data_IF_274660261286
#
_entry.id   IF_274660261286
#
_cell.length_a   1.000
_cell.length_b   1.000
_cell.length_c   1.000
_cell.angle_alpha   90.00
_cell.angle_beta   90.00
_cell.angle_gamma   90.00
#
_symmetry.space_group_name_H-M   'P 1'
#
loop_
_entity.id
_entity.type
_entity.pdbx_description
1 polymer ?
#
# COMPACT_ATOMS: atom_id res chain seq x y z
N UNK A 1 4.50 14.69 -14.82
CA UNK A 1 5.18 15.81 -13.92
C UNK A 1 5.64 14.44 -13.01
N UNK A 2 6.85 14.94 -12.61
CA UNK A 2 7.86 14.27 -11.27
C UNK A 2 7.29 14.32 -9.89
N UNK A 3 7.70 13.86 -8.96
CA UNK A 3 7.07 13.79 -8.15
C UNK A 3 7.98 15.00 -7.05
N UNK A 4 9.82 14.88 -7.45
CA UNK A 4 10.16 16.08 -7.15
C UNK A 4 10.00 17.29 -7.55
N UNK A 5 9.28 17.46 -8.90
CA UNK A 5 9.05 18.95 -9.27
C UNK A 5 7.67 19.25 -8.45
N UNK A 6 7.06 18.18 -7.86
CA UNK A 6 6.18 18.78 -6.41
C UNK A 6 6.67 19.10 -5.51
N UNK A 7 7.22 18.17 -4.94
CA UNK A 7 8.35 18.65 -3.89
C UNK A 7 8.13 19.78 -3.43
N UNK A 8 9.42 20.37 -4.70
CA UNK A 8 10.06 21.46 -5.37
C UNK A 8 9.04 22.89 -5.12
N UNK A 9 8.27 22.63 -5.54
CA UNK A 9 6.87 23.78 -5.71
C UNK A 9 6.51 23.62 -4.05
N UNK A 10 6.31 22.68 -3.21
CA UNK A 10 5.52 22.73 -1.87
C UNK A 10 6.73 23.78 -1.21
N UNK A 11 8.18 23.01 -1.58
CA UNK A 11 9.07 23.31 -0.29
C UNK A 11 9.05 25.26 -0.67
N UNK A 12 8.70 25.58 -2.06
CA UNK A 12 8.60 27.10 -2.23
C UNK A 12 7.55 27.57 -1.71
N UNK A 13 6.70 27.34 -0.97
CA UNK A 13 5.25 27.25 -0.04
C UNK A 13 4.31 27.54 -0.96
N UNK A 14 3.98 26.51 -1.85
CA UNK A 14 3.23 26.63 -2.72
C UNK A 14 2.19 25.56 -2.35
N UNK A 15 0.60 25.40 -2.23
CA UNK A 15 -0.20 24.67 -1.71
C UNK A 15 -0.99 24.32 -2.95
N UNK A 16 -1.64 23.07 -2.95
CA UNK A 16 -3.07 22.67 -4.16
C UNK A 16 -3.94 22.07 -2.91
N UNK A 17 -5.67 22.62 -3.39
CA UNK A 17 -6.04 21.91 -3.01
C UNK A 17 -6.73 20.35 -2.68
N UNK A 18 -6.05 20.22 -4.45
CA UNK A 18 -6.42 18.38 -4.36
C UNK A 18 -4.55 18.02 -5.16
N UNK A 19 -4.15 16.87 -4.51
CA UNK A 19 -2.92 16.10 -4.99
C UNK A 19 -3.72 14.68 -5.74
N UNK A 20 -3.87 14.72 -7.04
CA UNK A 20 -4.04 13.44 -7.84
C UNK A 20 -2.57 12.82 -7.70
N UNK A 21 -2.21 11.86 -7.51
CA UNK A 21 -0.81 10.86 -6.85
C UNK A 21 -1.18 9.70 -7.91
N UNK A 22 -0.07 9.41 -8.61
CA UNK A 22 0.01 7.48 -9.27
C UNK A 22 1.07 6.99 -8.15
N UNK A 23 0.75 6.04 -7.73
CA UNK A 23 2.21 5.03 -7.28
C UNK A 23 3.11 4.55 -8.04
N UNK A 24 3.44 4.53 -9.11
CA UNK A 24 4.02 4.28 -9.91
C UNK A 24 4.74 5.94 -10.98
N UNK A 25 5.67 6.38 -10.07
CA UNK A 25 6.28 7.68 -10.79
C UNK A 25 7.60 6.95 -10.79
N UNK A 26 8.41 7.82 -11.72
CA UNK A 26 9.27 7.51 -12.26
C UNK A 26 10.58 7.75 -11.74
N UNK A 27 10.44 8.71 -10.53
CA UNK A 27 11.55 9.20 -9.76
C UNK A 27 11.54 8.84 -8.36
N UNK A 28 10.25 8.96 -7.61
CA UNK A 28 10.04 8.02 -6.36
C UNK A 28 8.87 7.64 -6.19
N UNK A 29 8.66 6.76 -5.14
CA UNK A 29 7.49 5.75 -4.62
C UNK A 29 6.42 6.52 -4.32
N UNK A 30 5.27 6.23 -4.48
CA UNK A 30 3.93 7.23 -4.58
C UNK A 30 3.52 7.52 -3.34
N UNK A 31 4.09 6.33 -2.24
CA UNK A 31 3.79 5.98 -0.79
C UNK A 31 4.12 6.96 0.08
N UNK A 32 5.95 7.24 -0.43
CA UNK A 32 7.07 8.52 0.10
C UNK A 32 6.36 9.84 -0.37
N UNK A 33 5.65 9.81 -1.63
CA UNK A 33 4.94 11.06 -2.19
C UNK A 33 4.12 11.50 -1.26
N UNK A 34 3.42 10.41 -1.00
CA UNK A 34 2.16 11.03 0.25
C UNK A 34 2.35 11.28 1.57
N UNK A 35 3.70 10.38 1.94
CA UNK A 35 4.23 11.45 3.07
C UNK A 35 4.83 12.55 3.35
N UNK A 36 5.52 12.58 2.36
CA UNK A 36 5.98 14.16 2.26
C UNK A 36 4.74 14.72 2.02
N UNK A 37 3.92 15.17 1.46
CA UNK A 37 2.55 15.64 1.51
C UNK A 37 1.95 15.78 2.42
N UNK A 38 1.70 15.25 3.32
CA UNK A 38 1.14 14.67 4.17
C UNK A 38 1.86 15.88 5.61
N UNK A 39 3.27 15.50 5.70
CA UNK A 39 4.42 15.99 6.84
C UNK A 39 4.19 18.19 6.32
N UNK A 40 3.83 17.96 5.50
CA UNK A 40 3.81 19.70 5.03
C UNK A 40 2.33 20.34 4.82
N UNK A 41 1.59 19.26 4.65
CA UNK A 41 0.05 19.43 4.65
C UNK A 41 -0.91 18.35 5.52
N UNK A 42 -1.15 18.52 6.93
CA UNK A 42 -1.58 17.59 7.36
C UNK A 42 -3.27 17.39 6.57
N UNK A 43 -3.86 17.84 6.28
CA UNK A 43 -5.53 18.53 6.19
C UNK A 43 -5.02 18.28 4.31
N UNK A 44 -3.90 18.15 3.74
CA UNK A 44 -4.37 17.73 2.16
C UNK A 44 -5.67 16.82 1.64
N UNK A 45 -6.54 17.02 0.80
CA UNK A 45 -6.83 16.28 0.32
C UNK A 45 -6.22 15.45 -1.05
N UNK A 46 -5.96 14.29 -0.52
CA UNK A 46 -5.05 12.99 -1.41
C UNK A 46 -6.12 12.08 -2.45
N UNK A 47 -5.92 12.33 -3.38
CA UNK A 47 -6.26 11.09 -4.43
C UNK A 47 -5.71 10.21 -5.52
N UNK A 48 -5.79 8.91 -4.65
CA UNK A 48 -5.12 8.23 -5.44
C UNK A 48 -5.72 7.37 -6.54
N UNK A 49 -4.82 7.89 -7.84
CA UNK A 49 -4.83 7.17 -9.16
C UNK A 49 -4.31 5.87 -9.58
N UNK A 50 -4.64 4.67 -9.78
CA UNK A 50 -3.78 3.12 -9.43
C UNK A 50 -3.84 2.81 -10.61
N UNK A 51 -2.82 1.96 -11.10
CA UNK A 51 -3.20 0.32 -11.40
C UNK A 51 -3.64 -1.13 -10.51
N UNK A 52 -3.01 -0.68 -9.50
CA UNK A 52 -2.27 -1.35 -8.09
C UNK A 52 -4.08 -1.75 -7.67
N UNK A 53 -4.73 -3.28 -7.76
CA UNK A 53 -5.90 -4.01 -6.92
C UNK A 53 -5.75 -4.50 -5.92
N UNK A 54 -4.04 -5.10 -5.87
CA UNK A 54 -3.72 -5.64 -4.71
C UNK A 54 -4.14 -4.85 -3.24
N UNK A 55 -4.56 -5.88 -2.10
CA UNK A 55 -5.68 -5.58 -1.20
C UNK A 55 -4.12 -5.00 -0.51
N UNK A 56 -3.05 -5.44 -0.42
CA UNK A 56 -2.13 -4.82 1.04
C UNK A 56 -1.72 -3.30 -0.07
N UNK A 57 -1.95 -2.83 -1.27
CA UNK A 57 -2.10 -1.69 -2.15
C UNK A 57 -2.63 -0.80 -1.26
N UNK A 58 -4.64 -1.39 -1.33
CA UNK A 58 -5.32 -0.47 -0.50
C UNK A 58 -5.60 -0.04 0.41
N UNK A 59 -5.21 -1.29 1.88
CA UNK A 59 -4.76 -1.24 3.00
C UNK A 59 -3.67 -0.27 3.12
N UNK A 60 -2.34 -0.43 2.53
CA UNK A 60 -1.14 0.76 2.64
C UNK A 60 -2.07 2.30 2.84
N UNK A 61 -2.91 1.98 1.61
CA UNK A 61 -3.51 3.55 1.26
C UNK A 61 -4.43 4.12 2.56
N UNK A 62 -5.19 3.11 2.71
CA UNK A 62 -6.58 3.12 3.69
C UNK A 62 -5.60 3.56 5.34
N UNK A 63 -4.71 3.25 5.69
CA UNK A 63 -3.90 3.39 6.60
C UNK A 63 -3.10 4.67 6.64
N UNK A 64 -3.08 5.47 5.14
CA UNK A 64 -2.74 6.36 5.10
C UNK A 64 -3.32 7.96 4.84
N UNK A 65 -5.06 7.81 5.33
CA UNK A 65 -5.90 8.16 5.29
C UNK A 65 -5.90 9.26 4.09
N UNK A 66 -5.77 8.35 2.82
CA UNK A 66 -5.84 9.04 1.51
C UNK A 66 -7.76 9.81 1.23
N UNK A 67 -7.79 10.32 0.74
CA UNK A 67 -9.26 10.81 0.41
C UNK A 67 -9.88 10.06 -0.60
N UNK A 68 -9.18 9.77 -2.17
CA UNK A 68 -9.95 8.98 -2.47
C UNK A 68 -9.31 7.92 -3.48
N UNK A 69 -9.54 6.76 -3.66
CA UNK A 69 -8.88 5.84 -4.32
C UNK A 69 -9.65 5.02 -5.24
N UNK A 70 -9.25 5.46 -6.44
CA UNK A 70 -9.67 5.10 -8.14
C UNK A 70 -8.86 3.85 -8.55
N UNK A 71 -9.51 3.27 -9.26
CA UNK A 71 -8.46 2.52 -10.36
C UNK A 71 -8.34 3.27 -12.08
N UNK A 72 -7.11 3.28 -12.56
CA UNK A 72 -7.09 4.04 -13.74
C UNK A 72 -7.40 3.48 -15.12
N UNK A 73 -8.35 1.78 -14.78
CA UNK A 73 -9.10 1.33 -15.73
C UNK A 73 -10.37 1.47 -15.59
N UNK A 74 -10.77 2.86 -14.48
CA UNK A 74 -12.20 3.20 -14.69
C UNK A 74 -12.69 4.34 -14.95
N UNK A 75 -14.19 4.76 -15.20
CA UNK A 75 -14.30 6.11 -16.11
C UNK A 75 -13.68 7.41 -15.45
N UNK A 76 -13.02 8.12 -16.59
CA UNK A 76 -12.55 9.07 -16.13
C UNK A 76 -13.15 10.19 -15.31
N UNK A 77 -14.40 10.11 -15.50
CA UNK A 77 -15.13 10.93 -14.59
C UNK A 77 -15.47 10.50 -13.16
N UNK A 78 -14.20 9.79 -12.69
CA UNK A 78 -14.43 8.65 -11.10
C UNK A 78 -13.62 9.60 -10.46
N UNK A 79 -12.90 10.83 -11.18
CA UNK A 79 -11.97 12.40 -10.66
C UNK A 79 -12.57 13.00 -10.54
N UNK A 80 -13.76 13.21 -11.13
CA UNK A 80 -14.39 14.39 -10.74
C UNK A 80 -15.73 14.31 -9.62
N UNK A 81 -16.26 13.09 -9.46
CA UNK A 81 -16.98 12.52 -8.56
C UNK A 81 -16.10 12.15 -7.26
N UNK A 82 -15.10 11.76 -7.07
CA UNK A 82 -14.02 11.64 -5.95
C UNK A 82 -14.09 13.04 -5.80
N UNK A 83 -13.44 13.93 -6.41
CA UNK A 83 -13.51 15.63 -5.52
C UNK A 83 -15.01 16.48 -5.17
N UNK A 84 -16.27 15.53 -5.98
CA UNK A 84 -17.44 16.30 -5.70
C UNK A 84 -17.85 15.83 -4.17
N UNK A 85 -17.03 14.02 -3.52
CA UNK A 85 -17.22 13.40 -2.43
C UNK A 85 -16.54 14.51 -1.22
N UNK A 86 -15.38 14.72 -2.00
CA UNK A 86 -14.36 15.00 -0.74
C UNK A 86 -14.74 16.69 -0.49
N UNK A 87 -15.39 17.81 -1.49
CA UNK A 87 -16.13 18.34 -1.02
C UNK A 87 -16.52 18.63 -0.51
N UNK A 88 -18.09 17.58 -0.08
CA UNK A 88 -19.08 17.48 0.27
C UNK A 88 -18.34 16.66 2.01
N UNK A 89 -17.17 16.56 2.00
CA UNK A 89 -17.02 16.26 3.35
C UNK A 89 -16.58 14.70 3.62
N UNK A 90 -16.87 13.85 2.42
CA UNK A 90 -16.89 12.48 2.29
C UNK A 90 -15.62 11.88 1.85
N UNK A 91 -14.93 10.71 2.16
CA UNK A 91 -13.99 9.86 1.67
C UNK A 91 -14.86 8.93 0.31
N UNK A 92 -13.88 8.95 -0.58
CA UNK A 92 -14.43 8.11 -1.98
C UNK A 92 -13.68 7.41 -2.24
N UNK A 93 -14.02 5.96 -2.66
CA UNK A 93 -13.25 4.51 -3.09
C UNK A 93 -14.25 3.73 -4.20
N UNK A 94 -13.85 4.00 -5.45
CA UNK A 94 -14.60 3.29 -6.49
C UNK A 94 -14.95 2.05 -5.93
N UNK A 95 -15.89 1.50 -6.96
CA UNK A 95 -16.75 0.06 -6.53
C UNK A 95 -16.17 -0.31 -6.55
N UNK A 96 -15.10 -0.90 -7.60
CA UNK A 96 -13.90 -1.98 -7.91
C UNK A 96 -13.17 -1.84 -6.45
N UNK A 97 -12.93 -0.88 -5.83
CA UNK A 97 -11.71 -0.97 -4.49
C UNK A 97 -12.99 -1.51 -3.15
N UNK A 98 -14.44 -0.99 -3.55
CA UNK A 98 -14.93 -1.51 -2.20
C UNK A 98 -15.25 -3.34 -2.58
N UNK A 99 -15.26 -3.26 -3.91
CA UNK A 99 -15.29 -5.20 -3.92
C UNK A 99 -14.16 -5.74 -3.40
N UNK A 100 -13.17 -5.37 -4.00
CA UNK A 100 -11.45 -6.00 -3.46
C UNK A 100 -11.44 -6.05 -1.85
N UNK A 101 -11.72 -4.80 -1.01
CA UNK A 101 -11.66 -4.71 0.52
C UNK A 101 -13.24 -6.16 1.20
N UNK A 102 -14.24 -5.87 0.28
CA UNK A 102 -15.54 -6.84 0.97
C UNK A 102 -14.57 -8.61 0.64
N UNK A 103 -14.67 -8.68 -0.85
CA UNK A 103 -13.56 -9.83 -1.32
C UNK A 103 -12.74 -10.52 -0.37
N UNK A 104 -12.01 -9.24 0.62
CA UNK A 104 -10.68 -9.75 1.46
C UNK A 104 -10.95 -10.30 2.55
N UNK A 105 -12.83 -10.22 2.91
CA UNK A 105 -12.99 -10.66 4.21
C UNK A 105 -12.55 -10.13 5.21
N UNK A 106 -12.84 -10.92 6.64
CA UNK A 106 -12.35 -10.67 7.77
C UNK A 106 -10.94 -9.82 8.44
N UNK A 107 -10.79 -9.10 8.60
CA UNK A 107 -8.99 -8.50 9.18
C UNK A 107 -8.61 -9.99 9.34
N UNK A 108 -9.28 -10.26 10.55
CA UNK A 108 -8.41 -11.89 11.51
C UNK A 108 -7.92 -13.00 10.40
N UNK A 109 -7.80 -13.23 9.14
CA UNK A 109 -7.53 -14.22 7.81
C UNK A 109 -6.52 -13.24 6.89
N UNK A 110 -6.05 -12.11 7.13
CA UNK A 110 -5.20 -11.41 6.20
C UNK A 110 -3.75 -10.65 7.22
N UNK A 111 -2.59 -10.97 6.38
CA UNK A 111 -1.42 -10.75 7.25
C UNK A 111 -1.77 -9.10 7.54
N UNK A 112 -1.43 -8.50 8.86
CA UNK A 112 -0.98 -7.30 9.55
C UNK A 112 -0.27 -6.52 9.14
N UNK A 113 0.08 -5.27 8.93
CA UNK A 113 1.51 -4.44 8.47
C UNK A 113 2.68 -5.24 8.82
N UNK A 114 2.75 -5.70 10.19
CA UNK A 114 4.32 -6.32 10.35
C UNK A 114 4.65 -7.79 10.00
N UNK A 115 3.39 -8.35 10.02
CA UNK A 115 3.62 -9.67 9.18
C UNK A 115 4.04 -9.41 7.58
N UNK A 116 2.85 -8.54 6.99
CA UNK A 116 3.32 -8.27 5.55
C UNK A 116 5.43 -7.69 5.43
N UNK A 117 5.78 -6.97 6.83
CA UNK A 117 6.98 -6.22 6.90
C UNK A 117 8.18 -7.86 6.64
N UNK A 118 7.77 -9.03 7.63
CA UNK A 118 8.05 -10.38 7.93
C UNK A 118 8.11 -10.76 6.43
N UNK A 119 6.90 -10.81 5.97
CA UNK A 119 6.75 -11.62 4.45
C UNK A 119 7.60 -11.03 3.49
N UNK A 120 7.54 -9.82 3.12
CA UNK A 120 8.78 -9.09 2.39
C UNK A 120 10.21 -9.13 2.39
N UNK A 121 10.59 -9.55 3.55
CA UNK A 121 12.16 -9.86 4.27
C UNK A 121 11.80 -11.47 4.04
N UNK A 122 11.24 -12.52 4.42
CA UNK A 122 11.23 -13.91 3.72
C UNK A 122 11.37 -14.05 2.57
N UNK A 123 10.58 -13.29 1.57
CA UNK A 123 10.76 -12.85 0.20
C UNK A 123 12.07 -13.00 -0.44
N UNK A 124 12.84 -12.14 0.33
CA UNK A 124 14.56 -11.70 0.04
C UNK A 124 15.34 -12.76 0.53
N UNK A 125 14.82 -13.81 0.89
CA UNK A 125 15.92 -15.36 1.26
C UNK A 125 16.45 -14.71 3.03
N UNK A 126 15.71 -13.69 3.10
CA UNK A 126 16.48 -13.58 5.12
C UNK A 126 16.07 -14.73 5.97
N UNK A 127 17.12 -15.23 6.94
CA UNK A 127 16.40 -15.47 8.17
C UNK A 127 16.10 -15.00 9.35
N UNK A 128 15.03 -15.52 10.36
CA UNK A 128 14.48 -15.14 11.11
C UNK A 128 15.13 -14.13 12.11
N UNK A 129 16.98 -14.53 12.02
CA UNK A 129 17.64 -13.79 12.93
C UNK A 129 18.26 -12.22 12.11
N UNK A 130 18.24 -12.54 10.57
CA UNK A 130 18.72 -10.50 10.02
C UNK A 130 17.59 -10.34 9.73
N UNK A 131 16.09 -10.78 10.20
CA UNK A 131 14.96 -10.20 10.22
C UNK A 131 14.71 -9.58 10.89
N UNK A 132 15.07 -10.01 12.09
CA UNK A 132 14.90 -9.55 13.72
C UNK A 132 15.67 -8.27 13.81
N UNK A 133 17.02 -8.71 13.13
CA UNK A 133 18.09 -7.36 13.58
C UNK A 133 17.56 -6.04 12.93
N UNK A 134 17.18 -6.55 11.34
CA UNK A 134 16.53 -5.70 10.60
C UNK A 134 15.09 -4.89 10.97
N UNK A 135 14.29 -5.32 11.54
CA UNK A 135 13.37 -5.12 12.53
C UNK A 135 13.64 -4.13 13.68
N UNK A 136 14.80 -4.01 14.15
CA UNK A 136 14.89 -4.35 15.42
C UNK A 136 13.76 -4.46 16.45
N UNK A 137 13.41 -5.65 16.32
CA UNK A 137 13.02 -6.90 17.38
C UNK A 137 13.46 -8.37 18.01
N UNK A 138 12.70 -8.80 18.86
CA UNK A 138 13.40 -10.46 18.86
C UNK A 138 13.19 -11.44 17.63
N UNK A 139 13.99 -12.03 17.45
CA UNK A 139 13.67 -13.44 16.91
C UNK A 139 12.77 -14.15 17.22
N UNK A 140 12.34 -14.42 18.56
CA UNK A 140 10.64 -14.71 18.82
C UNK A 140 9.59 -13.94 18.25
N UNK A 141 10.24 -12.67 17.95
CA UNK A 141 9.10 -12.33 17.65
C UNK A 141 8.50 -12.30 16.05
N UNK A 142 9.70 -12.38 15.36
CA UNK A 142 9.74 -12.81 13.86
C UNK A 142 9.12 -14.49 14.25
N UNK A 143 9.57 -15.08 14.34
CA UNK A 143 8.84 -16.54 14.74
C UNK A 143 7.39 -16.19 14.93
N UNK A 144 7.00 -15.83 15.50
CA UNK A 144 5.46 -15.47 15.85
C UNK A 144 4.98 -14.71 14.91
N UNK A 145 5.18 -13.61 13.90
CA UNK A 145 4.97 -13.56 13.00
C UNK A 145 5.11 -13.99 11.48
N UNK A 146 6.04 -15.31 12.14
CA UNK A 146 5.96 -16.05 10.88
C UNK A 146 5.02 -17.04 11.02
N UNK A 147 4.54 -18.05 12.22
CA UNK A 147 3.99 -18.69 12.39
C UNK A 147 2.15 -18.05 12.19
N UNK A 148 1.81 -16.66 12.28
CA UNK A 148 0.83 -16.36 11.61
C UNK A 148 0.63 -16.21 10.58
N UNK A 149 1.90 -15.66 9.84
CA UNK A 149 1.84 -15.88 8.43
C UNK A 149 1.25 -17.18 7.83
N UNK A 150 2.10 -18.16 8.15
CA UNK A 150 1.57 -19.24 7.65
C UNK A 150 0.20 -20.09 8.08
N UNK A 151 -0.64 -19.96 9.10
CA UNK A 151 -1.67 -19.77 9.40
C UNK A 151 -2.60 -19.61 8.76
N UNK A 152 -2.83 -18.41 8.45
CA UNK A 152 -3.31 -17.27 7.50
C UNK A 152 -3.44 -17.46 6.32
N UNK A 153 -2.23 -17.73 5.54
CA UNK A 153 -2.26 -17.64 4.51
C UNK A 153 -2.12 -19.55 3.62
N UNK A 154 -2.40 -20.37 5.08
CA UNK A 154 -2.28 -21.55 4.72
C UNK A 154 -0.96 -22.46 4.41
N UNK A 155 0.27 -22.30 4.33
CA UNK A 155 0.96 -22.43 3.42
C UNK A 155 1.19 -23.60 4.61
N UNK A 156 2.35 -24.42 4.18
CA UNK A 156 2.68 -25.52 4.45
C UNK A 156 4.72 -25.69 4.75
N UNK A 157 5.05 -24.45 4.13
CA UNK A 157 6.81 -24.14 3.84
C UNK A 157 7.25 -23.16 3.35
N UNK A 158 8.13 -22.47 3.68
CA UNK A 158 8.33 -21.05 2.92
C UNK A 158 8.40 -21.01 1.57
N UNK A 159 8.54 -21.59 0.46
CA UNK A 159 8.09 -21.87 -1.26
C UNK A 159 6.49 -21.97 -1.15
N UNK A 160 5.74 -22.52 -0.17
CA UNK A 160 4.50 -22.32 -0.41
C UNK A 160 3.95 -21.10 -0.02
N UNK A 161 4.59 -20.51 1.01
CA UNK A 161 3.95 -19.00 1.67
C UNK A 161 4.53 -18.22 0.84
N UNK A 162 5.32 -18.17 0.13
CA UNK A 162 5.73 -17.33 -0.79
C UNK A 162 4.57 -17.22 -2.43
N UNK A 163 4.52 -18.49 -2.52
CA UNK A 163 3.59 -18.63 -4.02
C UNK A 163 2.23 -18.25 -3.72
N UNK A 164 1.81 -18.35 -2.77
CA UNK A 164 0.19 -18.13 -1.97
C UNK A 164 0.49 -16.56 -1.75
N UNK A 165 0.79 -16.04 -1.29
CA UNK A 165 1.58 -14.39 -0.75
C UNK A 165 1.04 -13.93 -2.24
N UNK A 166 2.38 -14.36 -3.32
CA UNK A 166 1.80 -13.90 -4.81
C UNK A 166 0.37 -14.32 -5.68
N UNK A 167 -0.06 -15.41 -5.05
CA UNK A 167 -1.59 -15.79 -6.01
C UNK A 167 -2.56 -14.66 -5.10
N UNK A 168 -2.61 -14.27 -4.17
CA UNK A 168 -3.10 -13.21 -3.80
C UNK A 168 -2.73 -12.04 -3.43
N UNK A 169 -1.83 -11.46 -4.34
CA UNK A 169 -1.12 -10.33 -3.82
C UNK A 169 -0.56 -9.30 -3.09
N UNK A 170 -0.11 -10.38 -1.77
CA UNK A 170 1.10 -9.70 -1.18
C UNK A 170 2.14 -9.36 -1.80
N UNK A 171 3.00 -10.12 -2.55
CA UNK A 171 3.73 -10.05 -3.10
C UNK A 171 3.69 -9.38 -4.90
N UNK A 172 4.60 -9.14 -5.20
CA UNK A 172 4.64 -8.90 -6.97
C UNK A 172 5.42 -10.02 -7.61
N UNK A 173 5.09 -10.70 -8.67
CA UNK A 173 5.94 -11.44 -9.47
C UNK A 173 7.78 -10.98 -9.80
N UNK A 174 7.42 -9.90 -9.55
CA UNK A 174 8.85 -9.51 -10.03
C UNK A 174 9.88 -9.00 -9.18
N UNK A 175 10.46 -9.96 -9.46
CA UNK A 175 12.32 -9.95 -8.52
C UNK A 175 13.16 -11.71 -8.58
N UNK A 176 12.67 -12.19 -9.15
CA UNK A 176 14.11 -13.33 -10.07
C UNK A 176 14.55 -12.82 -10.75
N UNK A 177 15.74 -11.58 -10.78
CA UNK A 177 16.83 -11.49 -11.63
C UNK A 177 17.53 -12.66 -11.48
N UNK A 178 17.15 -13.51 -12.96
CA UNK A 178 18.36 -14.31 -13.06
C UNK A 178 19.66 -13.82 -13.36
#
# INVERSE_FOLDING_TARGET
>A
RTAMELVSVMDAGLSYDFYIIDLELPDLDGFVLIEMIRARNPVANIIVSTVHDEIWTLRKLLAREVNAIIYKSGDGNEILVAIDEILSGNNYYCEAVHRTLKDAGDNSLHPSTRELEVLYQIAQGKTSREIAAAMFVSENTVEAHRKSLFAKLGAINGVDLIVKAIGRGYLKKSGVKR
#
